data_IF_795214480602
#
_entry.id   IF_795214480602
#
_cell.length_a   1.000
_cell.length_b   1.000
_cell.length_c   1.000
_cell.angle_alpha   90.00
_cell.angle_beta   90.00
_cell.angle_gamma   90.00
#
_symmetry.space_group_name_H-M   'P 1'
#
loop_
_entity.id
_entity.type
_entity.pdbx_description
1 polymer ?
#
# COMPACT_ATOMS: atom_id res chain seq x y z
N UNK A 1 -19.57 12.56 -11.41
CA UNK A 1 -19.71 12.71 -9.89
C UNK A 1 -20.51 13.43 -9.74
N UNK A 2 -22.32 12.83 -8.79
CA UNK A 2 -23.60 13.65 -8.64
C UNK A 2 -22.72 14.87 -7.77
N UNK A 3 -22.63 15.98 -8.02
CA UNK A 3 -22.33 16.52 -6.11
C UNK A 3 -24.10 16.71 -5.98
N UNK A 4 -24.51 16.52 -4.53
CA UNK A 4 -25.89 16.48 -4.63
C UNK A 4 -25.83 17.34 -3.74
N UNK A 5 -26.48 18.73 -3.75
CA UNK A 5 -25.72 19.91 -2.66
C UNK A 5 -26.76 19.49 -1.62
N UNK A 6 -26.69 18.83 -0.75
CA UNK A 6 -27.70 18.42 0.36
C UNK A 6 -27.99 19.61 1.03
N UNK A 7 -28.63 20.19 1.46
CA UNK A 7 -28.71 21.42 2.56
C UNK A 7 -29.00 20.98 3.86
N UNK A 8 -28.27 20.97 4.73
CA UNK A 8 -28.52 20.89 6.14
C UNK A 8 -29.44 21.07 7.16
N UNK A 9 -29.63 22.32 6.76
CA UNK A 9 -30.80 22.73 7.67
C UNK A 9 -32.27 21.88 6.86
N UNK A 10 -32.30 20.91 5.82
CA UNK A 10 -33.31 20.28 5.69
C UNK A 10 -33.13 18.51 6.07
N UNK A 11 -31.79 18.34 6.42
CA UNK A 11 -32.16 17.79 6.87
C UNK A 11 -32.23 17.53 8.87
N UNK A 12 -31.49 18.50 9.33
CA UNK A 12 -32.19 18.63 10.47
C UNK A 12 -33.48 18.85 11.10
N UNK A 13 -34.46 19.62 9.72
CA UNK A 13 -36.16 19.51 9.53
C UNK A 13 -36.36 18.05 9.76
N UNK A 14 -35.67 17.27 8.69
CA UNK A 14 -36.23 15.84 8.55
C UNK A 14 -36.14 15.11 9.77
N UNK A 15 -34.50 15.37 10.46
CA UNK A 15 -34.67 14.47 11.82
C UNK A 15 -35.23 14.80 13.11
N UNK A 16 -35.82 16.06 13.22
CA UNK A 16 -36.37 16.28 14.00
C UNK A 16 -38.28 15.86 14.12
N UNK A 17 -38.58 15.50 12.79
CA UNK A 17 -39.40 14.49 12.86
C UNK A 17 -39.51 13.20 13.03
N UNK A 18 -38.61 12.51 13.13
CA UNK A 18 -38.40 11.52 13.72
C UNK A 18 -38.52 10.84 14.65
N UNK A 19 -39.08 9.51 14.93
CA UNK A 19 -39.27 8.99 16.73
C UNK A 19 -38.12 8.85 17.07
N UNK A 20 -38.15 8.99 18.44
CA UNK A 20 -36.93 8.56 19.16
C UNK A 20 -35.97 7.75 19.47
N UNK A 21 -36.93 6.18 18.86
CA UNK A 21 -36.14 5.28 18.61
C UNK A 21 -35.35 4.86 17.22
N UNK A 22 -35.79 5.24 16.36
CA UNK A 22 -35.61 5.53 14.90
C UNK A 22 -34.42 7.13 14.59
N UNK A 23 -34.25 7.42 15.81
CA UNK A 23 -33.28 8.41 15.45
C UNK A 23 -31.70 7.75 16.13
N UNK A 24 -32.26 7.39 17.04
CA UNK A 24 -30.85 5.79 17.34
C UNK A 24 -30.24 5.14 16.26
N UNK A 25 -30.77 4.73 15.97
CA UNK A 25 -30.88 3.81 14.61
C UNK A 25 -30.11 4.63 13.39
N UNK A 26 -30.67 5.68 13.21
CA UNK A 26 -29.87 6.77 11.84
C UNK A 26 -28.47 7.31 13.00
N UNK A 27 -28.26 7.18 14.59
CA UNK A 27 -27.12 8.07 15.00
C UNK A 27 -25.98 6.19 14.81
N UNK A 28 -26.27 5.24 15.04
CA UNK A 28 -25.51 4.04 15.02
C UNK A 28 -25.29 4.09 13.28
N UNK A 29 -25.89 4.10 12.77
CA UNK A 29 -25.65 3.91 10.99
C UNK A 29 -24.51 5.07 10.53
N UNK A 30 -24.74 6.18 10.99
CA UNK A 30 -23.81 7.08 10.82
C UNK A 30 -22.86 6.80 11.24
N UNK A 31 -22.43 6.29 12.40
CA UNK A 31 -20.89 5.80 13.34
C UNK A 31 -20.73 4.62 12.62
N UNK A 32 -21.15 4.09 12.17
CA UNK A 32 -21.01 3.18 10.84
C UNK A 32 -19.92 3.52 9.77
N UNK A 33 -20.58 4.25 9.12
CA UNK A 33 -20.43 4.65 8.07
C UNK A 33 -18.80 5.86 8.30
N UNK A 34 -18.68 6.15 8.97
CA UNK A 34 -17.78 7.53 9.79
C UNK A 34 -16.38 5.72 9.98
N UNK A 35 -16.44 5.15 10.35
CA UNK A 35 -15.66 4.58 11.12
C UNK A 35 -15.37 3.40 9.99
N UNK A 36 -16.16 3.26 8.82
CA UNK A 36 -16.11 2.58 7.36
C UNK A 36 -14.53 3.34 6.90
N UNK A 37 -14.77 4.35 6.86
CA UNK A 37 -13.24 5.30 6.17
C UNK A 37 -12.62 5.97 7.09
N UNK A 38 -12.65 5.29 8.26
CA UNK A 38 -11.34 5.87 8.98
C UNK A 38 -10.55 4.89 9.19
N UNK A 39 -10.82 3.30 8.26
CA UNK A 39 -9.69 2.11 8.82
C UNK A 39 -9.05 2.43 8.26
N UNK A 40 -7.62 2.55 8.45
CA UNK A 40 -6.30 3.08 7.70
C UNK A 40 -6.08 2.01 6.77
N UNK A 41 -5.81 1.78 5.53
CA UNK A 41 -5.49 0.77 4.81
C UNK A 41 -5.03 -0.45 4.98
N UNK A 42 -5.04 -1.56 5.25
CA UNK A 42 -4.69 -2.70 5.92
C UNK A 42 -3.33 -2.62 4.96
N UNK A 43 -2.25 -2.23 5.65
CA UNK A 43 -0.94 -1.68 4.62
C UNK A 43 -0.36 -3.36 5.42
N UNK A 44 -0.56 -4.46 4.61
CA UNK A 44 -0.08 -6.27 4.99
C UNK A 44 1.49 -5.59 4.58
N UNK A 45 2.31 -5.48 5.61
CA UNK A 45 3.11 -5.74 6.42
C UNK A 45 3.91 -6.81 4.92
N UNK A 46 4.54 -7.39 3.78
CA UNK A 46 4.95 -8.32 3.37
C UNK A 46 6.66 -8.51 4.04
N UNK A 47 6.64 -8.65 5.15
CA UNK A 47 7.57 -8.90 6.17
C UNK A 47 7.51 -10.60 5.97
N UNK A 48 8.43 -10.86 5.05
CA UNK A 48 8.95 -12.51 5.01
C UNK A 48 8.55 -13.08 3.58
N UNK A 49 8.10 -11.98 2.57
CA UNK A 49 8.47 -11.93 1.19
C UNK A 49 9.50 -12.36 0.86
N UNK A 50 11.19 -12.01 1.55
CA UNK A 50 12.32 -12.21 1.20
C UNK A 50 12.85 -13.59 1.73
N UNK A 51 12.23 -13.64 3.10
CA UNK A 51 12.56 -14.87 4.01
C UNK A 51 12.89 -16.09 3.31
N UNK A 52 14.34 -17.01 3.68
CA UNK A 52 14.44 -17.88 3.08
C UNK A 52 14.94 -18.05 1.20
N UNK A 53 14.89 -16.88 0.46
CA UNK A 53 15.15 -16.30 -0.96
C UNK A 53 16.62 -16.13 -0.26
N UNK A 54 17.71 -16.14 0.40
CA UNK A 54 18.73 -15.60 0.26
C UNK A 54 19.33 -14.21 0.08
N UNK A 55 18.57 -13.01 0.48
CA UNK A 55 18.30 -11.95 0.18
C UNK A 55 18.88 -11.34 1.84
N UNK A 56 19.10 -12.03 2.73
CA UNK A 56 19.08 -11.95 4.04
C UNK A 56 20.63 -11.83 4.26
N UNK A 57 21.54 -12.30 3.21
CA UNK A 57 22.67 -12.53 3.44
C UNK A 57 23.40 -11.80 2.41
N UNK A 58 22.65 -10.40 1.96
CA UNK A 58 23.15 -9.03 1.12
C UNK A 58 23.40 -8.23 2.17
N UNK A 59 24.83 -7.97 2.74
CA UNK A 59 24.65 -7.27 4.07
C UNK A 59 25.57 -6.06 3.36
N UNK A 60 26.01 -5.65 2.31
CA UNK A 60 26.38 -4.93 1.26
C UNK A 60 25.80 -4.67 -0.42
N UNK A 61 24.73 -4.29 -0.43
CA UNK A 61 23.91 -4.57 -2.22
C UNK A 61 24.81 -3.54 -3.07
N UNK A 62 25.27 -2.75 -2.74
CA UNK A 62 26.04 -1.71 -3.55
C UNK A 62 27.66 -2.68 -3.72
N UNK A 63 28.16 -2.59 -3.21
CA UNK A 63 29.56 -3.57 -2.90
C UNK A 63 28.91 -5.12 -4.04
N UNK A 64 27.93 -5.92 -3.52
CA UNK A 64 27.62 -7.03 -4.25
C UNK A 64 27.29 -6.51 -5.66
N UNK A 65 26.95 -5.81 -6.17
CA UNK A 65 26.74 -5.38 -7.60
C UNK A 65 28.24 -4.92 -8.01
N UNK A 66 28.75 -4.10 -7.49
CA UNK A 66 30.03 -3.72 -8.20
C UNK A 66 30.85 -4.96 -8.45
N UNK A 67 30.80 -6.27 -7.51
CA UNK A 67 31.58 -7.23 -7.58
C UNK A 67 31.06 -8.02 -9.11
N UNK A 68 29.82 -8.10 -9.32
CA UNK A 68 29.31 -8.72 -10.21
C UNK A 68 29.30 -8.18 -11.25
N UNK A 69 29.86 -6.73 -11.41
CA UNK A 69 30.02 -5.99 -12.68
C UNK A 69 31.06 -6.34 -13.04
N UNK A 70 32.32 -6.39 -12.37
CA UNK A 70 33.86 -6.82 -12.52
C UNK A 70 33.95 -8.05 -13.34
N UNK A 71 33.30 -8.83 -12.34
CA UNK A 71 33.31 -10.17 -12.95
C UNK A 71 32.72 -10.82 -14.19
N UNK A 72 31.70 -9.68 -14.32
CA UNK A 72 31.09 -9.91 -15.92
C UNK A 72 31.93 -9.58 -16.90
N UNK A 73 32.44 -8.00 -16.58
CA UNK A 73 33.76 -7.93 -17.26
C UNK A 73 34.69 -8.44 -17.94
N UNK A 74 35.33 -9.26 -17.15
CA UNK A 74 36.75 -9.64 -16.75
C UNK A 74 36.63 -11.09 -17.81
N UNK A 75 35.30 -12.00 -17.34
CA UNK A 75 34.28 -12.71 -18.29
C UNK A 75 34.34 -12.68 -19.38
N UNK A 76 34.10 -11.53 -20.20
CA UNK A 76 33.25 -10.64 -20.98
C UNK A 76 34.81 -10.51 -22.11
N UNK A 77 36.10 -9.77 -21.54
CA UNK A 77 36.96 -9.75 -22.06
C UNK A 77 38.00 -11.36 -22.22
N UNK A 78 37.87 -11.76 -21.33
CA UNK A 78 38.63 -13.61 -21.47
C UNK A 78 38.19 -13.95 -22.92
N UNK A 79 36.65 -13.80 -22.66
CA UNK A 79 35.98 -14.18 -24.18
C UNK A 79 36.30 -13.99 -25.50
N UNK A 80 35.77 -12.63 -25.54
CA UNK A 80 36.65 -11.65 -26.51
C UNK A 80 38.20 -12.04 -27.19
N UNK A 81 39.37 -12.12 -25.84
CA UNK A 81 40.56 -12.54 -26.14
C UNK A 81 40.84 -13.65 -26.83
N UNK A 82 40.05 -14.76 -26.54
CA UNK A 82 40.42 -16.02 -26.95
C UNK A 82 39.55 -16.03 -28.46
N UNK A 83 38.91 -15.20 -28.70
CA UNK A 83 38.13 -15.40 -30.01
C UNK A 83 39.48 -14.32 -30.73
N UNK A 84 40.15 -13.71 -30.45
CA UNK A 84 41.13 -13.09 -31.44
C UNK A 84 42.14 -14.13 -31.23
N UNK A 85 43.02 -14.95 -30.46
CA UNK A 85 43.78 -15.65 -30.79
C UNK A 85 43.72 -16.81 -31.24
#
# INVERSE_FOLDING_TARGET
MVTSNVSIYKIKQNLSKVPEDKLKEINDFIELIIKSKTRPPNIVKFEGIWEGLGFEKINDLESDIRQIRKEATKSMLERVYKWNT
#
